data_IF_924318469863
#
_entry.id   IF_924318469863
#
_cell.length_a   1.000
_cell.length_b   1.000
_cell.length_c   1.000
_cell.angle_alpha   90.00
_cell.angle_beta   90.00
_cell.angle_gamma   90.00
#
_symmetry.space_group_name_H-M   'P 1'
#
loop_
_entity.id
_entity.type
_entity.pdbx_description
1 polymer ?
#
# COMPACT_ATOMS: atom_id res chain seq x y z
N UNK A 1 -16.39 -4.38 -20.71
CA UNK A 1 -15.89 -5.30 -19.74
C UNK A 1 -15.11 -4.83 -18.66
N UNK A 2 -15.51 -4.90 -17.59
CA UNK A 2 -13.98 -4.49 -16.53
C UNK A 2 -13.01 -5.09 -16.63
N UNK A 3 -12.03 -5.00 -17.45
CA UNK A 3 -10.72 -5.65 -16.94
C UNK A 3 -10.01 -5.66 -15.80
N UNK A 4 -10.03 -6.78 -15.10
CA UNK A 4 -9.77 -6.65 -13.64
C UNK A 4 -8.41 -7.65 -13.54
N UNK A 5 -7.76 -7.67 -14.90
CA UNK A 5 -6.49 -7.78 -15.09
C UNK A 5 -5.47 -6.61 -14.60
N UNK A 6 -4.48 -6.82 -14.06
CA UNK A 6 -2.87 -6.09 -13.45
C UNK A 6 -3.39 -5.08 -12.64
N UNK A 7 -4.37 -5.22 -11.98
CA UNK A 7 -4.48 -4.43 -10.54
C UNK A 7 -4.24 -4.97 -9.25
N UNK A 8 -3.54 -5.86 -9.43
CA UNK A 8 -2.65 -6.76 -8.41
C UNK A 8 -4.33 -7.22 -7.24
N UNK A 9 -3.80 -8.30 -6.50
CA UNK A 9 -4.71 -9.13 -6.25
C UNK A 9 -4.19 -8.98 -4.06
N UNK A 10 -4.43 -8.42 -3.37
CA UNK A 10 -4.01 -8.96 -2.04
C UNK A 10 -5.10 -9.10 -1.02
N UNK A 11 -4.77 -10.23 0.03
CA UNK A 11 -5.37 -10.12 0.76
C UNK A 11 -5.61 -8.76 2.33
N UNK A 12 -6.36 -8.88 3.44
CA UNK A 12 -6.26 -8.25 4.63
C UNK A 12 -4.80 -8.45 4.73
N UNK A 13 -4.43 -9.25 5.02
CA UNK A 13 -3.40 -9.91 5.85
C UNK A 13 -1.90 -9.29 5.03
N UNK A 14 -1.86 -9.62 3.37
CA UNK A 14 -1.05 -9.19 2.74
C UNK A 14 -0.58 -7.63 3.08
N UNK A 15 -1.91 -7.13 3.12
CA UNK A 15 -2.02 -5.22 3.24
C UNK A 15 -1.56 -4.94 4.67
N UNK A 16 -1.93 -5.47 5.30
CA UNK A 16 -1.14 -5.20 7.21
C UNK A 16 0.21 -5.62 6.87
N UNK A 17 0.69 -6.77 6.14
CA UNK A 17 2.32 -6.81 6.65
C UNK A 17 3.06 -6.05 5.38
N UNK A 18 2.18 -5.30 4.55
CA UNK A 18 3.18 -4.61 3.38
C UNK A 18 3.36 -3.06 4.22
N UNK A 19 2.11 -2.57 4.54
CA UNK A 19 1.82 -1.55 5.50
C UNK A 19 2.45 -1.21 6.66
N UNK A 20 2.72 -2.38 7.08
CA UNK A 20 2.98 -2.66 8.52
C UNK A 20 1.85 -2.11 9.19
N UNK A 21 0.85 -2.35 9.38
CA UNK A 21 -0.29 -1.89 10.27
C UNK A 21 -0.88 -2.93 10.45
N UNK A 22 -1.33 -3.12 11.65
CA UNK A 22 -2.35 -4.24 12.47
C UNK A 22 -3.33 -4.45 11.69
N UNK A 23 -3.45 -6.46 11.32
CA UNK A 23 -4.36 -6.22 10.82
C UNK A 23 -5.74 -6.25 10.86
N UNK A 24 -5.96 -6.27 12.60
CA UNK A 24 -7.33 -6.12 12.90
C UNK A 24 -7.90 -4.85 12.54
N UNK A 25 -7.07 -3.97 12.68
CA UNK A 25 -7.49 -2.87 11.96
C UNK A 25 -7.63 -2.20 10.30
N UNK A 26 -6.90 -2.81 9.45
CA UNK A 26 -7.10 -2.96 8.10
C UNK A 26 -8.15 -3.64 7.64
N UNK A 27 -8.49 -4.79 8.32
CA UNK A 27 -9.87 -5.44 8.08
C UNK A 27 -10.87 -4.80 8.66
N UNK A 28 -11.27 -3.91 9.66
CA UNK A 28 -12.48 -3.06 9.83
C UNK A 28 -12.48 -1.89 9.25
N UNK A 29 -11.86 -1.36 8.84
CA UNK A 29 -11.47 -0.46 7.47
C UNK A 29 -12.50 -1.04 6.08
N UNK A 30 -12.60 -2.03 5.58
CA UNK A 30 -13.40 -2.63 4.62
C UNK A 30 -14.76 -3.46 5.17
N UNK A 31 -14.33 -4.30 6.08
CA UNK A 31 -15.61 -4.93 6.67
C UNK A 31 -16.52 -4.41 7.53
N UNK A 32 -17.93 -4.28 7.55
CA UNK A 32 -18.49 -4.40 8.36
C UNK A 32 -18.72 -5.29 9.36
N UNK A 33 -18.81 -5.19 10.84
CA UNK A 33 -19.26 -6.35 11.73
C UNK A 33 -20.81 -6.62 12.29
N UNK A 34 -21.07 -7.87 11.83
CA UNK A 34 -22.54 -7.80 12.11
C UNK A 34 -22.57 -7.35 13.22
N UNK A 35 -22.43 -7.32 14.59
CA UNK A 35 -22.14 -6.72 15.97
C UNK A 35 -22.38 -4.87 16.27
N UNK A 36 -22.02 -4.33 14.72
CA UNK A 36 -21.89 -2.87 14.67
C UNK A 36 -22.70 -2.71 13.41
N UNK A 37 -23.88 -3.15 13.28
CA UNK A 37 -24.57 -2.53 12.05
C UNK A 37 -24.53 -1.02 11.57
N UNK A 38 -24.46 -0.18 12.88
CA UNK A 38 -24.21 1.31 12.44
C UNK A 38 -22.89 1.62 11.72
N UNK A 39 -21.86 0.70 11.74
CA UNK A 39 -20.32 1.47 11.70
C UNK A 39 -20.33 0.68 10.12
N UNK A 40 -20.10 1.60 9.23
CA UNK A 40 -20.14 1.24 7.73
C UNK A 40 -18.08 1.61 7.17
N UNK A 41 -18.29 0.77 6.70
CA UNK A 41 -16.66 0.64 6.01
C UNK A 41 -16.27 2.02 5.61
N UNK A 42 -14.88 2.48 5.93
CA UNK A 42 -14.33 3.72 5.15
C UNK A 42 -13.72 3.74 3.95
N UNK A 43 -12.74 2.42 3.76
CA UNK A 43 -11.98 1.98 2.74
C UNK A 43 -13.30 1.24 1.78
N UNK A 44 -13.67 0.66 0.17
CA UNK A 44 -14.19 0.49 0.11
C UNK A 44 -12.93 -0.28 -1.36
N UNK A 45 -13.06 -1.78 -1.30
CA UNK A 45 -12.14 -2.33 -2.46
C UNK A 45 -12.87 -2.32 -3.82
N UNK A 46 -12.06 -2.45 -4.52
CA UNK A 46 -12.01 -2.48 -5.73
C UNK A 46 -12.61 -4.04 -6.89
N UNK A 47 -12.54 -5.13 -5.77
CA UNK A 47 -13.15 -6.33 -5.72
C UNK A 47 -14.04 -6.35 -4.82
N UNK A 48 -14.96 -7.28 -5.16
CA UNK A 48 -16.39 -7.56 -4.77
C UNK A 48 -15.69 -8.67 -3.67
N UNK A 49 -16.65 -8.59 -2.50
CA UNK A 49 -15.77 -9.71 -1.49
C UNK A 49 -16.68 -10.95 -2.17
N UNK A 50 -15.68 -12.09 -1.55
CA UNK A 50 -16.17 -13.30 -1.47
C UNK A 50 -16.13 -13.99 -0.49
N UNK A 51 -17.24 -14.79 -0.23
CA UNK A 51 -17.45 -15.08 1.47
C UNK A 51 -17.11 -14.08 2.73
N UNK A 52 -17.20 -12.70 2.27
CA UNK A 52 -17.22 -11.98 2.91
C UNK A 52 -15.88 -11.37 3.70
N UNK A 53 -14.93 -12.30 2.60
CA UNK A 53 -13.53 -11.60 2.98
C UNK A 53 -13.26 -10.60 1.82
N UNK A 54 -12.85 -9.44 1.84
CA UNK A 54 -12.17 -8.58 0.58
C UNK A 54 -10.87 -8.65 0.64
N UNK A 55 -10.36 -9.15 -0.69
CA UNK A 55 -9.59 -8.63 -1.13
C UNK A 55 -9.58 -7.30 -2.01
N UNK A 56 -8.21 -6.80 -1.85
CA UNK A 56 -7.82 -5.04 -2.43
C UNK A 56 -6.79 -5.06 -3.67
N UNK A 57 -7.07 -4.22 -4.53
CA UNK A 57 -6.38 -3.79 -5.18
C UNK A 57 -4.84 -3.51 -4.85
N UNK A 58 -3.97 -2.97 -6.02
CA UNK A 58 -2.95 -2.24 -5.27
C UNK A 58 -2.98 -0.99 -5.20
N UNK A 59 -4.07 0.01 -5.57
CA UNK A 59 -4.65 1.19 -5.62
C UNK A 59 -5.04 0.99 -3.81
N UNK A 60 -5.99 0.09 -3.78
CA UNK A 60 -6.23 -0.17 -2.55
C UNK A 60 -5.18 0.18 -1.39
N UNK A 61 -4.47 -0.65 -1.68
CA UNK A 61 -3.28 -0.88 -0.65
C UNK A 61 -2.63 -0.01 -0.52
N UNK A 62 -2.24 1.07 -1.25
CA UNK A 62 -1.53 2.18 -1.08
C UNK A 62 -2.61 3.28 -0.19
N UNK A 63 -3.61 3.42 -0.72
CA UNK A 63 -5.02 3.95 0.33
C UNK A 63 -4.57 3.80 1.53
N UNK A 64 -5.10 2.31 1.85
CA UNK A 64 -4.72 1.84 3.43
C UNK A 64 -3.46 2.01 3.80
N UNK A 65 -1.79 2.40 2.91
CA UNK A 65 -0.95 2.58 3.53
C UNK A 65 -1.19 4.18 4.54
N UNK A 66 -1.54 5.45 3.49
CA UNK A 66 -1.56 6.57 3.91
C UNK A 66 -2.88 6.93 4.78
N UNK A 67 -3.84 6.04 4.78
CA UNK A 67 -5.09 6.19 5.01
C UNK A 67 -4.92 5.95 6.72
N UNK A 68 -3.82 4.81 6.80
CA UNK A 68 -3.67 4.46 8.52
C UNK A 68 -2.69 4.81 9.01
N UNK A 69 -1.46 5.24 8.38
CA UNK A 69 -0.61 6.24 9.21
C UNK A 69 -1.31 7.69 9.48
N UNK A 70 -2.58 8.38 8.92
CA UNK A 70 -3.21 9.40 9.83
C UNK A 70 -3.50 8.73 10.82
N UNK A 71 -4.76 7.49 10.45
CA UNK A 71 -4.99 7.10 11.59
C UNK A 71 -4.48 6.87 13.00
N UNK A 72 -3.31 6.02 12.73
CA UNK A 72 -2.55 6.07 13.91
C UNK A 72 -1.90 6.86 14.56
N UNK A 73 -1.56 8.03 13.92
CA UNK A 73 -1.16 9.28 14.57
C UNK A 73 -2.16 10.07 14.78
N UNK A 74 -3.32 9.81 14.80
CA UNK A 74 -4.69 10.27 15.75
C UNK A 74 -5.61 11.12 14.82
N UNK A 75 -5.65 11.52 13.72
CA UNK A 75 -6.46 11.51 12.39
C UNK A 75 -8.11 10.70 12.97
N UNK A 76 -8.78 11.38 13.42
CA UNK A 76 -10.03 10.70 13.55
C UNK A 76 -11.20 9.96 12.63
N UNK A 77 -11.55 9.00 12.14
CA UNK A 77 -12.14 8.46 11.50
C UNK A 77 -13.64 9.48 10.60
N UNK A 78 -14.33 9.82 11.44
CA UNK A 78 -15.06 11.29 11.05
C UNK A 78 -14.34 11.96 9.93
N UNK A 79 -12.75 12.18 10.58
CA UNK A 79 -12.06 13.42 9.69
C UNK A 79 -11.75 12.77 8.12
N UNK A 80 -11.00 11.38 8.81
CA UNK A 80 -11.22 10.92 7.41
C UNK A 80 -11.61 11.02 6.43
N UNK A 81 -12.70 10.21 6.80
CA UNK A 81 -14.06 10.04 5.76
C UNK A 81 -14.09 11.02 5.06
N UNK A 82 -14.17 12.52 5.42
CA UNK A 82 -14.37 13.52 4.69
C UNK A 82 -13.38 14.14 3.71
N UNK A 83 -11.93 13.50 4.57
CA UNK A 83 -11.08 14.02 3.59
C UNK A 83 -10.60 12.53 2.45
N UNK A 84 -11.32 11.68 2.37
CA UNK A 84 -11.54 10.68 1.76
C UNK A 84 -12.37 11.51 0.52
N UNK A 85 -13.37 11.76 1.08
CA UNK A 85 -14.43 11.94 0.24
C UNK A 85 -14.22 13.32 -0.68
N UNK A 86 -13.70 14.50 -0.13
CA UNK A 86 -12.88 15.23 -0.56
C UNK A 86 -12.33 15.54 -1.44
N UNK A 87 -11.54 14.61 -0.73
CA UNK A 87 -9.76 14.55 -2.39
C UNK A 87 -10.28 13.43 -3.46
N UNK A 88 -11.18 12.41 -3.61
CA UNK A 88 -11.73 11.49 -4.42
C UNK A 88 -12.40 12.76 -5.55
N UNK A 89 -13.15 13.72 -5.12
CA UNK A 89 -13.66 15.33 -5.77
C UNK A 89 -12.26 16.05 -6.42
N UNK A 90 -11.37 16.32 -5.30
CA UNK A 90 -10.56 17.10 -5.57
C UNK A 90 -9.54 16.48 -6.81
N UNK A 91 -9.45 15.43 -6.74
CA UNK A 91 -8.52 14.73 -7.84
C UNK A 91 -9.03 14.12 -8.81
N UNK A 92 -10.55 13.69 -8.94
CA UNK A 92 -11.61 13.06 -9.60
C UNK A 92 -10.82 12.13 -9.79
N UNK A 93 -10.56 10.84 -8.36
CA UNK A 93 -10.58 9.35 -8.88
C UNK A 93 -11.23 9.16 -7.38
N UNK A 94 -10.98 7.56 -7.53
CA UNK A 94 -11.31 6.60 -6.28
C UNK A 94 -10.13 6.68 -5.60
N UNK A 95 -8.89 6.64 -5.85
CA UNK A 95 -7.95 6.27 -5.12
C UNK A 95 -7.21 7.53 -4.77
N UNK A 96 -7.58 8.36 -4.21
CA UNK A 96 -7.02 9.57 -3.65
C UNK A 96 -5.65 9.63 -3.17
N UNK A 97 -5.32 8.68 -2.12
CA UNK A 97 -3.62 8.68 -1.75
C UNK A 97 -2.92 8.09 -2.51
N UNK A 98 -3.42 7.10 -3.61
CA UNK A 98 -2.11 6.99 -4.53
C UNK A 98 -2.25 7.92 -5.86
N UNK A 99 -2.68 9.23 -5.50
CA UNK A 99 -2.48 10.08 -6.60
C UNK A 99 -1.05 10.77 -6.40
N UNK A 100 -0.78 11.01 -7.84
CA UNK A 100 0.96 11.70 -7.89
C UNK A 100 0.64 13.08 -6.99
N UNK A 101 -0.13 13.91 -7.64
CA UNK A 101 -0.47 15.54 -7.06
C UNK A 101 -0.21 15.07 -5.04
N UNK A 102 -0.45 14.07 -4.70
CA UNK A 102 0.02 14.14 -3.55
C UNK A 102 1.39 13.85 -2.86
N UNK A 103 2.52 13.53 -3.92
CA UNK A 103 3.62 13.42 -3.62
C UNK A 103 4.13 14.74 -3.73
N UNK A 104 4.15 15.50 -4.72
CA UNK A 104 4.22 16.64 -5.16
C UNK A 104 3.72 18.60 -4.37
N UNK A 105 2.38 17.95 -3.77
CA UNK A 105 1.55 19.10 -3.59
C UNK A 105 0.83 18.64 -2.05
N UNK A 106 1.49 17.74 -1.43
CA UNK A 106 0.37 17.05 -0.71
C UNK A 106 -0.09 17.73 0.22
N UNK A 107 0.76 18.31 1.27
CA UNK A 107 -0.01 19.12 2.51
C UNK A 107 -0.43 20.30 2.15
N UNK A 108 -0.86 20.95 0.97
CA UNK A 108 -1.71 21.83 1.00
C UNK A 108 -3.12 20.57 -0.18
N UNK A 109 -3.01 20.06 -0.53
CA UNK A 109 -3.66 18.69 -1.44
C UNK A 109 -4.98 18.49 0.10
N UNK A 110 -4.30 17.48 1.09
CA UNK A 110 -4.93 17.17 2.27
C UNK A 110 -5.86 18.50 2.87
N UNK A 111 -5.29 19.75 2.88
CA UNK A 111 -5.67 20.70 3.65
C UNK A 111 -7.32 21.62 2.89
N UNK A 112 -7.46 21.32 1.49
CA UNK A 112 -8.34 21.64 0.88
C UNK A 112 -9.92 21.33 1.09
N UNK A 113 -10.47 21.84 1.61
CA UNK A 113 -12.07 21.88 1.67
C UNK A 113 -12.66 21.05 2.40
N UNK A 114 -11.73 21.12 3.47
CA UNK A 114 -11.82 20.33 5.30
C UNK A 114 -12.36 21.38 6.47
N UNK A 115 -13.17 21.22 6.88
CA UNK A 115 -14.67 22.00 7.81
C UNK A 115 -13.08 22.20 9.08
N UNK A 116 -13.33 22.94 9.62
CA UNK A 116 -11.99 23.83 11.04
C UNK A 116 -11.71 22.68 11.49
N UNK A 117 -12.55 22.15 12.35
CA UNK A 117 -12.17 21.08 13.33
C UNK A 117 -11.51 19.73 12.87
N UNK A 118 -11.43 19.33 11.40
CA UNK A 118 -10.91 18.12 10.76
C UNK A 118 -9.66 18.76 10.14
N UNK A 119 -9.60 20.32 10.15
CA UNK A 119 -8.39 20.70 9.46
C UNK A 119 -7.26 20.95 10.64
N UNK A 120 -8.04 21.19 11.86
CA UNK A 120 -7.23 21.52 13.07
C UNK A 120 -6.38 20.10 13.04
N UNK A 121 -6.99 18.88 13.37
CA UNK A 121 -6.67 17.41 13.13
C UNK A 121 -5.50 17.02 12.57
N UNK A 122 -5.74 17.37 11.27
CA UNK A 122 -5.01 17.20 10.18
C UNK A 122 -3.46 18.01 10.50
N UNK A 123 -3.74 19.41 10.11
CA UNK A 123 -2.63 20.22 10.59
C UNK A 123 -1.57 19.93 11.82
N UNK A 124 -2.49 19.61 12.17
CA UNK A 124 -1.60 18.64 13.85
C UNK A 124 -0.66 17.20 13.74
N UNK A 125 -1.47 16.34 12.57
CA UNK A 125 -1.01 15.31 12.33
C UNK A 125 0.38 15.92 11.60
N UNK A 126 -0.42 16.07 10.46
CA UNK A 126 0.80 16.19 9.20
C UNK A 126 1.87 17.27 9.37
N UNK A 127 1.70 17.97 10.28
CA UNK A 127 3.08 19.80 10.21
C UNK A 127 2.99 18.80 11.67
N UNK A 128 2.99 19.17 12.32
CA UNK A 128 3.40 19.52 14.20
C UNK A 128 3.92 18.01 14.24
N UNK A 129 3.43 16.76 13.98
CA UNK A 129 3.87 15.83 14.32
C UNK A 129 4.68 15.28 13.28
N UNK A 130 4.91 15.82 12.25
CA UNK A 130 6.03 15.59 11.11
C UNK A 130 5.17 14.46 10.47
N UNK A 131 4.13 13.98 10.13
CA UNK A 131 3.75 12.94 9.67
C UNK A 131 3.77 12.63 8.03
N UNK A 132 3.59 13.67 7.62
CA UNK A 132 3.68 14.44 6.15
C UNK A 132 5.33 14.04 5.76
N UNK A 133 6.31 14.84 6.56
CA UNK A 133 7.39 15.18 5.60
C UNK A 133 8.43 13.87 6.33
N UNK A 134 8.10 12.92 7.49
CA UNK A 134 8.57 11.77 8.27
C UNK A 134 8.47 10.42 7.61
N UNK A 135 6.91 10.18 7.62
CA UNK A 135 6.61 9.34 6.80
C UNK A 135 5.71 8.83 5.59
N UNK A 136 4.45 9.89 5.16
CA UNK A 136 3.62 9.97 4.07
C UNK A 136 4.69 10.47 2.64
N UNK A 137 5.44 11.51 2.99
CA UNK A 137 6.19 11.73 1.70
C UNK A 137 7.49 10.84 1.24
N UNK A 138 8.19 10.24 2.26
CA UNK A 138 9.09 9.40 1.75
C UNK A 138 8.58 8.05 1.29
N UNK A 139 7.19 7.75 1.55
CA UNK A 139 6.40 6.43 1.20
C UNK A 139 5.92 6.71 -0.24
N UNK A 140 5.63 8.13 -0.20
CA UNK A 140 5.34 8.24 -1.65
C UNK A 140 6.55 8.41 -2.96
N UNK A 141 7.69 9.20 -2.27
CA UNK A 141 8.57 8.82 -2.90
C UNK A 141 9.61 7.86 -3.76
N UNK A 142 8.49 6.32 -2.91
CA UNK A 142 8.87 5.35 -3.11
C UNK A 142 7.85 4.47 -4.48
N UNK A 143 6.99 5.53 -4.82
CA UNK A 143 5.89 5.11 -5.67
C UNK A 143 6.06 5.78 -7.14
N UNK A 144 6.18 4.72 -8.80
CA UNK A 144 6.23 4.85 -9.34
C UNK A 144 4.88 5.56 -9.76
N UNK A 145 4.25 6.71 -10.37
CA UNK A 145 2.80 6.75 -11.45
C UNK A 145 2.85 6.49 -12.63
N UNK A 146 1.57 6.45 -13.04
CA UNK A 146 1.52 6.25 -14.88
C UNK A 146 1.15 7.59 -15.32
N UNK A 147 2.03 8.37 -16.01
CA UNK A 147 1.76 9.49 -16.69
C UNK A 147 0.67 9.88 -17.32
N UNK A 148 -0.12 8.49 -17.27
CA UNK A 148 -1.97 8.53 -17.99
C UNK A 148 -2.59 8.65 -17.01
N UNK A 149 -2.22 8.43 -15.85
CA UNK A 149 -3.66 8.57 -15.07
C UNK A 149 -3.33 9.51 -13.84
N UNK A 150 -2.13 9.69 -13.86
CA UNK A 150 -1.82 10.05 -12.30
C UNK A 150 -1.60 9.49 -11.25
N UNK A 151 -2.07 8.08 -10.73
CA UNK A 151 -1.87 7.01 -10.10
C UNK A 151 -0.99 6.34 -9.82
N UNK A 152 -0.22 5.78 -8.62
CA UNK A 152 0.76 5.08 -8.08
C UNK A 152 0.53 3.51 -9.14
N UNK A 153 1.67 3.07 -9.84
CA UNK A 153 1.65 2.19 -10.70
C UNK A 153 2.78 0.99 -10.79
N UNK A 154 3.76 1.42 -9.75
CA UNK A 154 4.61 0.75 -8.87
C UNK A 154 4.68 1.00 -7.90
N UNK A 155 5.62 0.57 -6.46
CA UNK A 155 5.94 0.63 -5.54
C UNK A 155 7.32 -0.26 -5.02
N UNK A 156 8.43 0.88 -5.11
CA UNK A 156 9.58 0.34 -4.27
C UNK A 156 9.88 0.02 -3.04
N UNK A 157 8.86 -1.27 -2.12
CA UNK A 157 8.86 -1.92 -1.04
C UNK A 157 10.46 -2.10 -0.35
N UNK A 158 11.21 -2.36 -0.79
CA UNK A 158 12.58 -2.66 -0.36
C UNK A 158 13.79 -2.51 -1.33
N UNK A 159 15.00 -2.98 -1.09
CA UNK A 159 15.77 -2.84 -1.28
C UNK A 159 16.24 -3.51 -2.68
N UNK A 160 15.75 -3.17 -3.91
CA UNK A 160 15.45 -4.19 -5.19
C UNK A 160 14.47 -5.11 -4.84
N UNK A 161 13.15 -5.04 -4.54
CA UNK A 161 12.36 -5.47 -4.57
C UNK A 161 10.84 -4.53 -4.48
N UNK A 162 10.28 -5.02 -5.49
CA UNK A 162 8.88 -4.33 -5.83
C UNK A 162 7.92 -4.48 -5.93
N UNK A 163 6.36 -3.97 -6.02
CA UNK A 163 4.84 -4.76 -6.39
C UNK A 163 4.65 -4.02 -7.77
N UNK A 164 4.64 -4.64 -8.54
CA UNK A 164 3.73 -4.06 -9.79
C UNK A 164 2.53 -5.52 -9.75
N UNK A 165 1.49 -4.59 -9.68
CA UNK A 165 0.17 -5.14 -10.31
C UNK A 165 -0.17 -6.17 -11.38
N UNK A 166 0.56 -5.33 -12.30
CA UNK A 166 0.60 -5.71 -13.88
C UNK A 166 1.62 -7.21 -13.80
N UNK A 167 2.93 -7.68 -13.23
CA UNK A 167 3.55 -8.32 -12.76
C UNK A 167 3.23 -9.70 -11.53
N UNK A 168 3.43 -10.91 -11.55
CA UNK A 168 3.21 -11.91 -10.27
C UNK A 168 1.74 -11.97 -9.67
N UNK A 169 0.72 -11.10 -10.23
CA UNK A 169 -0.67 -10.36 -9.31
C UNK A 169 0.28 -9.38 -8.65
N UNK A 170 0.68 -8.68 -8.31
CA UNK A 170 1.09 -7.58 -7.55
C UNK A 170 1.87 -8.19 -6.30
N UNK A 171 2.10 -9.40 -6.25
CA UNK A 171 3.25 -9.63 -5.28
C UNK A 171 4.64 -9.42 -5.39
N UNK A 172 5.40 -9.69 -4.09
CA UNK A 172 6.39 -9.26 -3.78
C UNK A 172 7.23 -10.11 -5.10
N UNK A 173 8.26 -8.52 -5.74
CA UNK A 173 9.45 -9.66 -6.49
C UNK A 173 10.47 -8.66 -6.79
N UNK A 174 11.77 -9.54 -7.31
CA UNK A 174 13.12 -8.82 -7.28
C UNK A 174 13.20 -8.01 -8.53
N UNK A 175 13.52 -6.60 -8.29
CA UNK A 175 13.83 -5.68 -9.43
C UNK A 175 14.49 -6.09 -10.43
N UNK A 176 14.41 -6.32 -11.78
CA UNK A 176 15.12 -6.35 -13.09
C UNK A 176 14.87 -8.20 -13.25
N UNK A 177 14.60 -9.17 -12.57
CA UNK A 177 14.35 -10.71 -12.74
C UNK A 177 12.97 -10.50 -12.84
N UNK A 178 12.01 -9.99 -11.70
CA UNK A 178 10.95 -10.22 -11.79
C UNK A 178 10.31 -11.68 -10.92
N UNK A 179 11.44 -12.04 -10.51
CA UNK A 179 10.76 -13.18 -9.73
C UNK A 179 10.39 -13.27 -8.38
N UNK A 180 9.30 -14.19 -7.81
CA UNK A 180 9.10 -13.78 -6.58
C UNK A 180 10.25 -13.93 -5.50
N UNK A 181 9.81 -13.17 -4.29
CA UNK A 181 10.44 -13.06 -3.29
C UNK A 181 10.19 -14.38 -2.29
N UNK A 182 9.27 -14.96 -2.02
CA UNK A 182 8.90 -15.97 -1.43
C UNK A 182 9.18 -16.98 -2.06
N UNK A 183 9.62 -17.36 -3.42
CA UNK A 183 9.55 -18.44 -4.05
C UNK A 183 11.57 -18.32 -3.65
N UNK A 184 12.40 -17.27 -4.31
CA UNK A 184 13.56 -17.59 -3.94
C UNK A 184 13.85 -18.19 -2.55
N UNK A 185 13.30 -16.91 -1.43
CA UNK A 185 13.75 -17.39 0.06
C UNK A 185 13.38 -18.72 0.77
N UNK A 186 12.22 -19.09 -0.02
CA UNK A 186 12.10 -20.84 0.01
C UNK A 186 13.13 -21.60 -0.29
N UNK A 187 13.16 -21.47 -1.84
CA UNK A 187 14.27 -22.13 -1.94
C UNK A 187 15.85 -22.20 -1.78
N UNK A 188 16.48 -20.68 -1.46
CA UNK A 188 17.70 -20.29 -0.44
C UNK A 188 17.41 -21.37 1.06
N UNK A 189 16.29 -21.20 1.23
CA UNK A 189 16.09 -22.19 2.94
C UNK A 189 16.38 -24.04 2.78
N UNK A 190 15.97 -24.01 1.42
CA UNK A 190 15.72 -25.49 1.09
C UNK A 190 17.11 -26.07 0.48
N UNK A 191 17.99 -25.05 0.41
CA UNK A 191 19.22 -25.63 -0.22
C UNK A 191 20.36 -24.92 0.55
N UNK A 192 20.25 -25.28 1.71
CA UNK A 192 21.34 -25.15 2.94
C UNK A 192 21.49 -23.64 2.85
N UNK A 193 21.07 -22.43 2.62
CA UNK A 193 21.21 -21.25 2.66
C UNK A 193 22.22 -20.86 1.87
N UNK A 194 22.32 -21.59 0.34
CA UNK A 194 23.45 -21.59 -0.74
C UNK A 194 22.66 -20.45 -1.89
N UNK A 195 22.79 -19.50 -2.03
CA UNK A 195 22.34 -18.00 -2.93
C UNK A 195 23.24 -18.65 -3.79
N UNK A 196 24.24 -18.83 -4.28
CA UNK A 196 25.28 -19.43 -5.36
C UNK A 196 24.39 -20.86 -6.16
N UNK A 197 23.88 -21.60 -5.64
CA UNK A 197 23.26 -22.60 -6.02
C UNK A 197 21.60 -22.31 -6.36
N UNK A 198 20.99 -21.45 -5.91
CA UNK A 198 19.43 -20.86 -6.41
C UNK A 198 19.54 -19.95 -7.54
N UNK A 199 20.81 -18.83 -7.44
CA UNK A 199 21.02 -18.31 -8.16
C UNK A 199 21.14 -18.60 -9.85
N UNK A 200 21.47 -19.90 -9.66
CA UNK A 200 21.82 -20.86 -10.87
C UNK A 200 20.56 -21.45 -11.64
N UNK A 201 19.72 -21.96 -10.75
CA UNK A 201 18.55 -23.07 -10.94
C UNK A 201 17.92 -21.70 -11.88
N UNK A 202 17.33 -20.39 -10.66
CA UNK A 202 16.23 -19.24 -11.10
C UNK A 202 16.89 -18.45 -12.83
N UNK A 203 18.30 -18.68 -12.83
CA UNK A 203 18.95 -17.61 -13.87
C UNK A 203 18.76 -16.63 -13.42
N UNK A 204 19.09 -15.87 -12.04
CA UNK A 204 19.13 -14.68 -11.46
C UNK A 204 20.67 -14.91 -10.88
N UNK A 205 20.82 -13.32 -10.43
CA UNK A 205 22.13 -13.17 -9.38
C UNK A 205 22.00 -13.31 -7.77
N UNK A 206 23.54 -13.66 -7.14
CA UNK A 206 22.93 -14.28 -6.41
C UNK A 206 22.78 -13.08 -4.87
N UNK A 207 23.07 -12.10 -5.79
CA UNK A 207 22.20 -10.83 -4.64
C UNK A 207 20.82 -11.01 -4.97
N UNK A 208 20.29 -11.09 -5.99
CA UNK A 208 18.75 -10.55 -6.05
C UNK A 208 18.04 -11.94 -5.67
N UNK A 209 18.66 -13.48 -4.92
CA UNK A 209 18.43 -14.27 -4.19
C UNK A 209 18.23 -13.52 -2.56
N UNK A 210 19.65 -12.58 -1.86
CA UNK A 210 19.85 -12.32 -0.57
C UNK A 210 18.81 -11.29 -0.51
N UNK A 211 17.95 -10.22 -1.58
CA UNK A 211 17.45 -9.04 -1.73
C UNK A 211 16.07 -9.97 -0.92
N UNK A 212 15.67 -10.72 -2.05
CA UNK A 212 14.62 -11.61 -1.70
C UNK A 212 14.35 -12.23 -0.29
N UNK A 213 15.54 -12.55 0.08
CA UNK A 213 15.65 -13.15 1.64
C UNK A 213 15.64 -12.13 2.70
N UNK A 214 16.13 -11.24 2.47
CA UNK A 214 16.56 -10.11 3.31
C UNK A 214 14.86 -8.82 3.66
N UNK A 215 14.32 -9.24 2.55
CA UNK A 215 12.65 -8.69 1.92
C UNK A 215 12.01 -9.85 3.29
N UNK A 216 11.76 -10.80 2.57
CA UNK A 216 10.76 -11.97 3.44
C UNK A 216 10.87 -11.95 4.87
N UNK A 217 12.43 -12.17 6.06
CA UNK A 217 12.96 -12.47 6.87
C UNK A 217 12.89 -10.68 7.80
N UNK A 218 12.07 -9.59 6.89
CA UNK A 218 11.82 -8.37 7.52
C UNK A 218 13.04 -7.55 8.06
N UNK A 219 14.56 -8.07 7.16
CA UNK A 219 15.69 -7.19 7.34
C UNK A 219 15.63 -5.99 6.79
N UNK A 220 15.14 -6.04 5.55
CA UNK A 220 14.91 -5.12 4.73
C UNK A 220 13.95 -3.69 5.23
N UNK A 221 14.52 -2.71 6.43
CA UNK A 221 13.70 -1.82 6.91
C UNK A 221 14.57 0.12 6.26
#
# INVERSE_FOLDING_TARGET
MNTQLGLGIYDLREAARFTRLNPTRVRRWFVQRPSEPNRKPVLHSDYSAIQGDPAISFLDLIDVFVFGQLRTHGVSLPTLRKVSVQLTKVLDTRHPFAHHRLATDGQEVFLRGIDADGKDELIEVLTRQRVFPEIIAPFLKKLDYDPSTDLARLWHIGRGVILDPRIAMGKPVVEGVYVKTDLLAAAWEANKRNAEAVARWYNVGPQDVLRAVEFELGQAA
#
